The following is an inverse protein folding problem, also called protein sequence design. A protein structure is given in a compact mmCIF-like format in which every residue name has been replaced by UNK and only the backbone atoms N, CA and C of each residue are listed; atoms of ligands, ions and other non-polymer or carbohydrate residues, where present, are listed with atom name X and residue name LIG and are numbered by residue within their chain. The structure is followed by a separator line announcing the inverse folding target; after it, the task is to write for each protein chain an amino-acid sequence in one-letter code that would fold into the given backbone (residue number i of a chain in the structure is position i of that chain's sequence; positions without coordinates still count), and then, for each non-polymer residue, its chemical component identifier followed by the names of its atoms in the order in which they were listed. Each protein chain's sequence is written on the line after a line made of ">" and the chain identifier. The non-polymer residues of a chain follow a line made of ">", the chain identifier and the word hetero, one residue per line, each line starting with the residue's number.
data_IF_454079990489
#
_entry.id   IF_454079990489
#
_cell.length_a   1.000
_cell.length_b   1.000
_cell.length_c   1.000
_cell.angle_alpha   90.00
_cell.angle_beta   90.00
_cell.angle_gamma   90.00
#
_symmetry.space_group_name_H-M   'P 1'
#
loop_
_entity.id
_entity.type
_entity.pdbx_description
1 polymer ?
#
# COMPACT_ATOMS: atom_id res chain seq x y z
N UNK A 1 -13.91 -37.56 -6.18
CA UNK A 1 -15.81 -37.84 -5.13
C UNK A 1 -15.80 -36.40 -4.41
N UNK A 2 -15.27 -35.68 -4.55
CA UNK A 2 -15.42 -34.28 -3.58
C UNK A 2 -15.72 -33.36 -4.57
N UNK A 3 -17.29 -32.91 -4.30
CA UNK A 3 -17.73 -31.95 -5.59
C UNK A 3 -19.09 -31.66 -5.42
N UNK A 4 -19.52 -32.10 -4.23
CA UNK A 4 -21.50 -31.39 -3.91
C UNK A 4 -21.81 -31.26 -2.72
N UNK A 5 -20.82 -31.46 -1.49
CA UNK A 5 -21.60 -31.36 -0.31
C UNK A 5 -21.06 -30.39 0.21
N UNK A 6 -20.26 -29.80 -0.03
CA UNK A 6 -19.53 -28.14 0.59
C UNK A 6 -20.28 -26.68 0.02
N UNK A 7 -20.54 -27.11 -1.25
CA UNK A 7 -21.21 -25.98 -2.12
C UNK A 7 -22.35 -25.27 -1.76
N UNK A 8 -23.03 -26.18 -0.85
CA UNK A 8 -24.58 -25.69 -0.81
C UNK A 8 -24.32 -24.59 1.30
N UNK A 9 -23.45 -25.35 1.98
CA UNK A 9 -23.17 -24.50 2.99
C UNK A 9 -22.24 -23.18 2.95
N UNK A 10 -21.85 -23.26 1.65
CA UNK A 10 -20.87 -21.64 1.33
C UNK A 10 -21.75 -20.95 0.83
N UNK A 11 -23.05 -20.84 0.52
CA UNK A 11 -23.95 -20.47 0.08
C UNK A 11 -25.00 -19.34 1.43
N UNK A 12 -24.10 -19.72 2.75
CA UNK A 12 -25.10 -19.40 3.87
C UNK A 12 -24.93 -17.72 3.80
N UNK A 13 -25.63 -16.64 4.59
CA UNK A 13 -25.56 -15.30 4.78
C UNK A 13 -24.16 -15.01 5.89
N UNK A 14 -22.95 -14.61 5.21
CA UNK A 14 -22.04 -14.55 6.67
C UNK A 14 -22.17 -13.51 7.74
N UNK A 15 -23.75 -12.89 8.09
CA UNK A 15 -23.38 -12.11 9.34
C UNK A 15 -24.46 -13.29 9.91
N UNK A 16 -24.40 -14.67 10.48
CA UNK A 16 -24.61 -15.35 11.29
C UNK A 16 -23.91 -16.45 11.78
N UNK A 17 -22.85 -16.55 11.05
CA UNK A 17 -21.68 -17.33 11.60
C UNK A 17 -20.62 -16.37 12.49
N UNK A 18 -20.26 -17.61 13.20
CA UNK A 18 -19.38 -17.05 14.29
C UNK A 18 -17.59 -16.68 13.58
N UNK A 19 -17.12 -15.82 13.81
CA UNK A 19 -15.61 -15.57 13.23
C UNK A 19 -14.69 -16.93 13.03
N UNK A 20 -14.73 -17.84 13.39
CA UNK A 20 -14.19 -19.09 13.09
C UNK A 20 -14.45 -19.67 11.84
N UNK A 21 -15.66 -20.19 11.58
CA UNK A 21 -16.72 -20.30 10.57
C UNK A 21 -16.52 -19.40 9.14
N UNK A 22 -16.76 -18.02 9.50
CA UNK A 22 -16.59 -17.03 8.54
C UNK A 22 -14.74 -17.51 7.96
N UNK A 23 -13.95 -17.45 8.67
CA UNK A 23 -12.64 -17.74 8.28
C UNK A 23 -12.30 -19.42 7.74
N UNK A 24 -13.21 -19.94 8.23
CA UNK A 24 -13.19 -21.32 7.53
C UNK A 24 -13.91 -21.12 6.03
N UNK A 25 -14.84 -20.75 5.96
CA UNK A 25 -15.64 -20.77 4.51
C UNK A 25 -14.71 -20.03 3.78
N UNK A 26 -14.70 -18.51 4.09
CA UNK A 26 -13.54 -17.47 3.19
C UNK A 26 -12.15 -18.47 2.86
N UNK A 27 -11.80 -19.19 3.76
CA UNK A 27 -10.32 -19.60 3.37
C UNK A 27 -10.76 -20.76 2.30
N UNK A 28 -11.73 -21.58 2.73
CA UNK A 28 -12.08 -22.69 1.27
C UNK A 28 -12.44 -22.22 0.46
N UNK A 29 -12.97 -21.15 -0.11
CA UNK A 29 -12.89 -20.44 -1.28
C UNK A 29 -12.04 -19.81 -2.06
N UNK A 30 -10.97 -19.27 -0.94
CA UNK A 30 -10.08 -18.52 -1.47
C UNK A 30 -9.19 -19.78 -2.21
N UNK A 31 -9.08 -21.15 -0.90
CA UNK A 31 -8.39 -22.01 -1.73
C UNK A 31 -8.97 -22.30 -2.94
N UNK A 32 -9.90 -22.72 -3.08
CA UNK A 32 -10.89 -23.08 -4.67
C UNK A 32 -10.62 -21.37 -5.79
N UNK A 33 -10.54 -20.72 -5.03
CA UNK A 33 -9.85 -19.42 -6.04
C UNK A 33 -8.15 -19.82 -6.67
N UNK A 34 -7.53 -20.04 -5.86
CA UNK A 34 -6.26 -20.35 -6.04
C UNK A 34 -6.15 -21.59 -7.00
N UNK A 35 -7.21 -22.85 -6.69
CA UNK A 35 -7.05 -23.85 -7.51
C UNK A 35 -7.22 -23.41 -8.87
N UNK A 36 -8.33 -22.93 -9.01
CA UNK A 36 -8.32 -22.31 -10.65
C UNK A 36 -8.15 -21.43 -11.11
N UNK A 37 -6.90 -20.16 -10.50
CA UNK A 37 -6.02 -19.94 -10.95
C UNK A 37 -4.65 -19.86 -11.37
N UNK A 38 -4.79 -21.19 -10.56
CA UNK A 38 -3.52 -22.36 -11.22
C UNK A 38 -3.66 -22.95 -12.41
N UNK A 39 -4.79 -23.29 -12.72
CA UNK A 39 -5.50 -24.07 -13.86
C UNK A 39 -5.50 -22.44 -15.23
N UNK A 40 -5.30 -21.76 -14.99
CA UNK A 40 -5.68 -20.21 -16.11
C UNK A 40 -6.66 -19.84 -16.01
N UNK A 41 -7.91 -20.42 -15.33
CA UNK A 41 -9.18 -19.85 -15.34
C UNK A 41 -9.94 -18.93 -14.66
N UNK A 42 -8.88 -17.74 -14.82
CA UNK A 42 -8.95 -16.57 -14.32
C UNK A 42 -10.26 -15.75 -13.82
N UNK A 43 -11.61 -16.29 -15.07
CA UNK A 43 -12.78 -16.15 -14.47
C UNK A 43 -13.62 -16.88 -13.06
N UNK A 44 -13.11 -17.80 -13.17
CA UNK A 44 -13.76 -18.97 -11.89
C UNK A 44 -12.91 -18.62 -11.04
N UNK A 45 -11.38 -18.06 -10.70
CA UNK A 45 -11.03 -18.05 -9.89
C UNK A 45 -11.28 -16.42 -9.37
N UNK A 46 -11.89 -15.04 -9.86
CA UNK A 46 -12.02 -14.11 -9.74
C UNK A 46 -13.66 -14.03 -8.97
N UNK A 47 -14.22 -15.07 -9.01
CA UNK A 47 -15.90 -15.85 -8.88
C UNK A 47 -15.61 -16.25 -7.19
N UNK A 48 -14.66 -17.15 -6.90
CA UNK A 48 -14.39 -17.99 -5.67
C UNK A 48 -13.55 -16.55 -4.92
N UNK A 49 -12.56 -15.81 -5.72
CA UNK A 49 -12.01 -14.56 -4.31
C UNK A 49 -13.27 -13.57 -4.10
N UNK A 50 -13.92 -13.39 -4.91
CA UNK A 50 -15.28 -12.69 -4.54
C UNK A 50 -15.87 -13.08 -3.88
N UNK A 51 -16.72 -14.41 -3.93
CA UNK A 51 -17.07 -15.49 -2.88
C UNK A 51 -16.67 -15.28 -1.32
N UNK A 52 -15.29 -15.48 -0.94
CA UNK A 52 -14.38 -15.66 -0.24
C UNK A 52 -14.46 -14.32 0.42
N UNK A 53 -14.13 -12.71 0.09
CA UNK A 53 -13.92 -11.50 0.66
C UNK A 53 -15.69 -11.41 1.12
N UNK A 54 -16.74 -11.98 1.24
CA UNK A 54 -18.15 -11.88 1.80
C UNK A 54 -17.58 -12.15 2.96
N UNK A 55 -16.96 -13.61 3.15
CA UNK A 55 -16.84 -13.60 4.49
C UNK A 55 -15.40 -13.07 5.42
N UNK A 56 -15.08 -12.20 4.64
CA UNK A 56 -13.94 -12.07 5.25
C UNK A 56 -13.80 -10.80 5.71
N UNK A 57 -15.60 -9.65 5.66
CA UNK A 57 -15.28 -8.63 6.01
C UNK A 57 -15.77 -8.00 6.86
N UNK A 58 -15.19 -7.71 8.04
CA UNK A 58 -15.22 -7.63 9.41
C UNK A 58 -16.34 -6.42 9.30
N UNK A 59 -17.45 -6.61 10.53
CA UNK A 59 -18.26 -6.06 10.49
C UNK A 59 -17.96 -4.37 11.37
N UNK A 60 -18.91 -3.45 11.70
CA UNK A 60 -18.43 -2.08 12.60
C UNK A 60 -17.98 -2.08 13.88
N UNK A 61 -19.33 -3.72 14.39
CA UNK A 61 -19.26 -4.13 15.77
C UNK A 61 -18.34 -5.03 16.30
N UNK A 62 -17.88 -5.68 15.56
CA UNK A 62 -16.43 -6.66 15.57
C UNK A 62 -15.58 -5.99 16.23
N UNK A 63 -15.14 -4.59 15.00
CA UNK A 63 -13.72 -3.97 15.46
C UNK A 63 -14.15 -2.56 16.70
N UNK A 64 -15.40 -2.30 16.89
CA UNK A 64 -15.56 -1.75 17.85
C UNK A 64 -15.70 -2.91 19.15
N UNK A 65 -15.77 -3.69 19.66
CA UNK A 65 -15.34 -4.93 20.55
C UNK A 65 -13.75 -4.91 20.75
N UNK A 66 -13.11 -4.66 19.75
CA UNK A 66 -11.86 -4.40 19.83
C UNK A 66 -11.13 -3.01 21.15
N UNK A 67 -11.96 -2.16 21.07
CA UNK A 67 -11.78 -1.16 22.03
C UNK A 67 -12.54 -0.99 23.33
N UNK A 68 -12.71 -1.99 23.74
CA UNK A 68 -13.79 -1.97 24.90
C UNK A 68 -12.28 -2.03 25.70
N UNK A 69 -12.32 -1.23 26.79
CA UNK A 69 -11.44 -1.42 27.89
C UNK A 69 -12.65 -2.83 29.62
N UNK A 70 -12.86 -3.81 28.91
CA UNK A 70 -13.54 -4.71 29.96
C UNK A 70 -12.51 -5.70 30.53
N UNK A 71 -12.89 -6.45 31.52
CA UNK A 71 -11.71 -7.00 32.35
C UNK A 71 -11.23 -8.19 32.28
N UNK A 72 -11.61 -9.01 30.86
CA UNK A 72 -10.87 -9.99 31.31
C UNK A 72 -10.17 -9.96 29.57
N UNK A 73 -8.98 -9.52 30.34
CA UNK A 73 -8.00 -9.47 29.33
C UNK A 73 -7.27 -10.59 28.33
N UNK A 74 -7.66 -11.77 28.54
CA UNK A 74 -7.55 -13.25 27.45
C UNK A 74 -8.35 -13.39 26.27
N UNK A 75 -9.54 -12.93 26.75
CA UNK A 75 -10.54 -13.35 25.74
C UNK A 75 -10.70 -12.54 24.86
N UNK A 76 -10.19 -10.76 24.79
CA UNK A 76 -10.40 -9.87 24.24
C UNK A 76 -9.14 -10.05 23.47
N UNK A 77 -7.89 -10.09 23.85
CA UNK A 77 -6.79 -10.22 22.80
C UNK A 77 -6.95 -11.73 21.59
N UNK A 78 -7.61 -12.45 22.42
CA UNK A 78 -7.96 -13.69 21.49
C UNK A 78 -9.25 -13.26 20.23
N UNK A 79 -9.59 -12.53 20.64
CA UNK A 79 -10.98 -11.94 19.56
C UNK A 79 -10.11 -10.97 18.60
N UNK A 80 -9.12 -9.90 19.57
CA UNK A 80 -8.35 -9.34 18.17
C UNK A 80 -7.56 -9.86 17.05
N UNK A 81 -6.86 -10.93 17.73
CA UNK A 81 -6.42 -11.89 16.55
C UNK A 81 -6.96 -12.67 15.81
N UNK A 82 -8.37 -12.93 16.02
CA UNK A 82 -9.07 -13.40 15.20
C UNK A 82 -9.57 -12.57 14.31
N UNK A 83 -10.22 -11.25 14.57
CA UNK A 83 -10.03 -9.82 13.67
C UNK A 83 -9.71 -9.69 12.90
N UNK A 84 -7.78 -9.85 13.49
CA UNK A 84 -6.49 -9.54 12.88
C UNK A 84 -6.15 -10.34 11.35
N UNK A 85 -6.60 -11.80 11.61
CA UNK A 85 -6.59 -12.73 10.76
C UNK A 85 -7.68 -12.72 9.77
N UNK A 86 -8.52 -11.96 10.44
CA UNK A 86 -9.66 -12.00 9.24
C UNK A 86 -8.88 -10.86 8.19
N UNK A 87 -8.71 -9.93 8.74
CA UNK A 87 -8.24 -8.63 7.50
C UNK A 87 -7.03 -8.82 6.82
N UNK A 88 -6.17 -10.00 7.80
CA UNK A 88 -5.00 -10.30 7.03
C UNK A 88 -5.56 -11.26 5.55
N UNK A 89 -6.74 -12.34 6.05
CA UNK A 89 -7.02 -13.11 4.69
C UNK A 89 -7.54 -12.34 3.85
N UNK A 90 -8.49 -11.36 4.00
CA UNK A 90 -9.06 -10.24 3.59
C UNK A 90 -7.86 -9.44 2.33
N UNK A 91 -6.99 -8.76 3.15
CA UNK A 91 -5.91 -8.39 2.34
C UNK A 91 -5.13 -9.29 1.27
N UNK A 92 -4.93 -10.07 1.69
CA UNK A 92 -4.10 -11.17 0.75
C UNK A 92 -5.18 -12.00 -0.62
N UNK A 93 -6.47 -11.66 0.08
CA UNK A 93 -7.97 -12.44 -1.46
C UNK A 93 -7.85 -11.31 -2.00
N UNK A 94 -8.08 -10.12 -1.65
CA UNK A 94 -7.77 -8.66 -2.57
C UNK A 94 -6.69 -9.08 -3.20
N UNK A 95 -5.08 -8.75 -3.05
CA UNK A 95 -4.12 -9.41 -3.56
C UNK A 95 -4.26 -10.39 -4.44
N UNK A 96 -4.63 -11.27 -4.38
CA UNK A 96 -5.51 -12.85 -5.28
C UNK A 96 -6.30 -12.45 -6.31
N UNK A 97 -7.26 -11.66 -6.45
CA UNK A 97 -8.47 -10.95 -7.04
C UNK A 97 -7.39 -10.28 -8.31
N UNK A 98 -7.06 -9.29 -7.36
CA UNK A 98 -5.88 -8.46 -8.67
C UNK A 98 -5.20 -8.93 -9.36
N UNK A 99 -4.52 -10.25 -8.76
CA UNK A 99 -3.97 -10.95 -9.93
C UNK A 99 -4.42 -12.03 -11.24
N UNK A 100 -5.52 -12.33 -10.50
CA UNK A 100 -7.17 -12.70 -11.93
C UNK A 100 -6.52 -11.79 -12.82
N UNK A 101 -7.46 -10.71 -11.70
CA UNK A 101 -7.74 -9.39 -13.05
C UNK A 101 -6.72 -9.05 -14.02
N UNK A 102 -5.53 -9.15 -13.31
CA UNK A 102 -4.03 -8.44 -14.21
C UNK A 102 -4.42 -9.58 -15.27
N UNK A 103 -4.39 -10.63 -14.95
CA UNK A 103 -4.12 -11.92 -16.14
C UNK A 103 -5.49 -12.31 -17.01
N UNK A 104 -6.40 -11.15 -16.41
CA UNK A 104 -7.25 -10.50 -17.55
C UNK A 104 -7.00 -9.85 -18.16
N UNK A 105 -6.50 -9.16 -17.94
CA UNK A 105 -6.15 -7.50 -18.94
C UNK A 105 -7.36 -6.39 -18.05
N UNK A 106 -8.12 -6.56 -16.76
CA UNK A 106 -8.83 -5.88 -16.58
C UNK A 106 -7.87 -5.09 -15.56
N UNK A 107 -7.10 -3.99 -16.07
CA UNK A 107 -6.24 -3.06 -15.13
C UNK A 107 -7.16 -2.24 -13.79
N UNK A 108 -8.20 -1.73 -14.62
CA UNK A 108 -8.80 -0.94 -13.43
C UNK A 108 -9.56 -1.37 -12.71
N UNK A 109 -10.10 -2.70 -12.34
CA UNK A 109 -10.48 -3.18 -11.99
C UNK A 109 -9.58 -4.24 -10.92
N UNK A 110 -8.38 -4.33 -11.31
CA UNK A 110 -7.34 -4.88 -10.73
C UNK A 110 -6.33 -3.76 -9.33
N UNK A 111 -6.66 -2.78 -10.37
CA UNK A 111 -6.18 -1.86 -9.28
C UNK A 111 -7.03 -0.92 -8.20
N UNK A 112 -8.14 -1.10 -8.07
CA UNK A 112 -9.40 -1.42 -7.07
C UNK A 112 -9.08 -2.57 -5.99
N UNK A 113 -8.67 -3.19 -6.51
CA UNK A 113 -8.65 -4.69 -5.42
C UNK A 113 -6.72 -4.58 -4.93
N UNK A 114 -6.18 -4.26 -5.54
CA UNK A 114 -5.25 -3.53 -5.41
C UNK A 114 -4.55 -2.17 -4.18
N UNK A 115 -5.72 -1.67 -4.68
CA UNK A 115 -5.49 -0.56 -3.36
C UNK A 115 -6.41 -1.07 -1.91
N UNK A 116 -7.57 -1.80 -2.45
CA UNK A 116 -8.28 -2.22 -1.11
C UNK A 116 -7.21 -3.05 -0.27
N UNK A 117 -6.51 -3.84 -0.87
CA UNK A 117 -5.49 -4.74 0.13
C UNK A 117 -4.27 -3.78 0.43
N UNK A 118 -3.85 -2.90 -0.16
CA UNK A 118 -3.21 -1.87 0.58
C UNK A 118 -3.74 -1.11 1.49
N UNK A 119 -4.56 -0.61 1.64
CA UNK A 119 -5.67 -0.13 2.83
C UNK A 119 -5.39 -0.74 3.98
N UNK A 120 -5.65 -2.20 3.83
CA UNK A 120 -5.62 -3.19 4.91
C UNK A 120 -4.18 -3.48 5.35
N UNK A 121 -3.31 -4.11 4.70
CA UNK A 121 -1.97 -3.86 4.83
C UNK A 121 -1.15 -3.33 3.80
N UNK A 122 -0.58 -2.06 3.80
CA UNK A 122 0.15 -0.76 3.43
C UNK A 122 1.55 -1.52 2.83
N UNK A 123 2.22 -2.21 3.84
CA UNK A 123 3.45 -2.87 3.62
C UNK A 123 3.44 -4.76 3.13
N UNK A 124 2.09 -4.70 2.06
CA UNK A 124 2.41 -5.81 1.86
C UNK A 124 3.06 -6.07 0.22
N UNK A 125 4.19 -6.28 0.56
CA UNK A 125 5.66 -6.43 -0.82
C UNK A 125 4.92 -6.70 -1.95
N UNK A 126 3.58 -8.07 -2.32
CA UNK A 126 3.53 -8.56 -3.30
C UNK A 126 1.88 -7.76 -3.71
N UNK A 127 1.49 -6.76 -3.06
CA UNK A 127 0.54 -5.65 -3.20
C UNK A 127 1.11 -4.43 -4.07
N UNK A 128 2.08 -4.28 -3.05
CA UNK A 128 2.81 -3.29 -4.10
C UNK A 128 3.35 -3.28 -5.26
N UNK A 129 4.28 -4.37 -5.46
CA UNK A 129 5.23 -4.84 -6.46
C UNK A 129 3.67 -4.84 -7.90
N UNK A 130 2.29 -5.42 -7.40
CA UNK A 130 1.42 -5.56 -8.79
C UNK A 130 0.48 -4.20 -8.81
N UNK A 131 0.72 -3.23 -7.70
CA UNK A 131 0.22 -1.97 -8.00
C UNK A 131 1.10 -1.00 -9.09
N UNK A 132 2.41 -0.86 -8.67
CA UNK A 132 3.40 -1.02 -9.57
C UNK A 132 3.25 -1.29 -10.96
N UNK A 133 3.08 -2.04 -11.29
CA UNK A 133 2.71 -3.14 -12.28
C UNK A 133 1.62 -2.65 -13.25
N UNK A 134 0.33 -2.52 -12.82
CA UNK A 134 -0.90 -1.91 -13.05
C UNK A 134 -0.37 -0.95 -12.85
N UNK A 135 0.21 0.40 -12.92
CA UNK A 135 0.39 1.38 -12.73
C UNK A 135 1.87 2.10 -14.28
N UNK A 136 2.71 0.66 -14.55
CA UNK A 136 3.48 0.81 -15.58
C UNK A 136 2.70 0.57 -16.70
N UNK A 137 1.49 -0.29 -16.78
CA UNK A 137 0.75 -0.41 -17.89
C UNK A 137 0.00 0.95 -18.31
N UNK A 138 -0.40 1.34 -16.91
CA UNK A 138 -1.41 2.75 -17.65
C UNK A 138 -0.47 3.69 -17.85
N UNK A 139 0.81 3.64 -17.88
CA UNK A 139 1.66 4.63 -18.25
C UNK A 139 2.20 5.86 -17.10
N UNK A 140 1.56 5.63 -15.67
CA UNK A 140 2.13 6.48 -14.67
C UNK A 140 3.84 5.48 -14.05
N UNK A 141 4.63 5.56 -14.52
CA UNK A 141 5.83 5.29 -14.60
C UNK A 141 6.60 5.82 -13.18
N UNK A 142 6.51 6.86 -12.85
CA UNK A 142 7.29 7.79 -11.44
C UNK A 142 6.16 6.89 -10.45
N UNK A 143 4.90 7.22 -9.90
CA UNK A 143 4.49 6.55 -9.06
C UNK A 143 4.59 4.61 -9.38
N UNK A 144 5.07 4.44 -10.09
CA UNK A 144 5.42 2.54 -10.14
C UNK A 144 6.55 2.46 -9.63
N UNK A 145 7.55 3.52 -9.98
CA UNK A 145 8.88 3.71 -9.19
C UNK A 145 8.94 3.87 -7.66
N UNK A 146 7.69 4.34 -7.09
CA UNK A 146 7.79 4.68 -6.07
C UNK A 146 7.21 3.56 -5.08
N UNK A 147 6.21 3.12 -5.30
CA UNK A 147 6.31 1.48 -4.85
C UNK A 147 6.72 0.72 -5.13
N UNK A 148 7.69 0.70 -5.76
CA UNK A 148 8.85 -0.54 -6.40
C UNK A 148 10.24 -0.31 -5.28
N UNK A 149 10.04 1.12 -5.01
CA UNK A 149 11.02 1.48 -4.08
C UNK A 149 10.74 1.09 -2.29
N UNK A 150 9.47 1.27 -2.36
CA UNK A 150 8.67 0.91 -1.08
C UNK A 150 9.00 -0.48 -1.23
N UNK A 151 8.48 -1.78 -2.17
CA UNK A 151 8.34 -2.89 -1.68
C UNK A 151 9.90 -3.21 -1.58
N UNK A 152 11.09 -2.79 -2.54
CA UNK A 152 12.57 -2.84 -2.44
C UNK A 152 12.73 -2.66 -0.90
N UNK A 153 12.94 -1.45 0.07
CA UNK A 153 13.25 -1.29 1.01
C UNK A 153 12.14 -2.25 2.27
N UNK A 154 11.50 -3.02 2.30
CA UNK A 154 10.94 -4.04 2.75
C UNK A 154 11.30 -5.31 2.50
N UNK A 155 11.79 -5.83 1.53
CA UNK A 155 12.31 -7.22 0.65
C UNK A 155 13.40 -6.69 -0.51
N UNK A 156 14.47 -6.37 0.14
CA UNK A 156 15.69 -6.04 -0.13
C UNK A 156 15.99 -6.95 -1.00
N UNK A 157 15.92 -8.23 -0.84
CA UNK A 157 16.36 -9.57 -1.58
C UNK A 157 15.51 -10.28 -3.04
N UNK A 158 14.78 -9.28 -3.11
CA UNK A 158 13.51 -9.41 -4.35
C UNK A 158 14.33 -9.16 -5.30
N UNK A 159 14.75 -10.18 -5.83
CA UNK A 159 15.04 -10.17 -7.60
C UNK A 159 13.94 -9.53 -8.14
N UNK A 160 13.35 -9.78 -8.19
CA UNK A 160 12.08 -9.51 -8.97
C UNK A 160 11.09 -8.29 -9.03
N UNK A 161 11.95 -7.46 -7.88
CA UNK A 161 11.61 -6.05 -7.43
C UNK A 161 13.01 -5.13 -8.21
N UNK A 162 14.15 -6.40 -7.68
CA UNK A 162 15.08 -5.07 -8.49
C UNK A 162 15.14 -4.58 -10.01
N UNK A 163 14.82 -6.08 -10.71
CA UNK A 163 14.45 -6.31 -11.78
C UNK A 163 13.77 -5.21 -12.76
N UNK A 164 12.71 -5.12 -11.93
CA UNK A 164 11.41 -4.32 -12.37
C UNK A 164 11.34 -3.11 -12.46
N UNK A 165 12.20 -2.81 -11.06
CA UNK A 165 12.89 -1.07 -10.83
C UNK A 165 13.67 -0.41 -12.29
N UNK A 166 14.79 -1.62 -12.41
CA UNK A 166 15.70 -1.43 -13.61
C UNK A 166 15.12 -0.97 -14.93
N UNK A 167 14.04 -2.04 -14.90
CA UNK A 167 12.78 -1.58 -16.37
C UNK A 167 12.33 -0.33 -16.35
N UNK A 168 11.77 -0.39 -14.94
CA UNK A 168 11.05 1.54 -15.38
C UNK A 168 11.95 2.34 -15.01
N UNK A 169 12.57 2.53 -14.75
CA UNK A 169 14.38 3.64 -14.64
C UNK A 169 14.78 3.69 -16.07
N UNK A 170 14.73 2.37 -16.80
CA UNK A 170 15.42 2.59 -17.96
C UNK A 170 14.19 3.69 -18.96
N UNK A 171 12.77 3.10 -18.91
CA UNK A 171 11.71 3.68 -19.45
C UNK A 171 11.64 5.41 -18.64
N UNK A 172 12.01 5.83 -17.96
CA UNK A 172 11.41 6.91 -17.32
C UNK A 172 12.97 8.06 -18.42
N UNK A 173 14.44 7.95 -17.78
CA UNK A 173 15.25 8.05 -18.62
C UNK A 173 14.94 8.93 -19.81
N UNK A 174 14.25 7.48 -20.59
CA UNK A 174 13.92 7.67 -21.84
C UNK A 174 13.25 8.96 -22.35
N UNK A 175 12.24 8.77 -21.64
CA UNK A 175 11.07 9.77 -21.39
C UNK A 175 12.09 10.79 -21.16
N UNK A 176 12.22 11.14 -20.32
CA UNK A 176 12.69 12.66 -20.40
C UNK A 176 13.96 13.12 -21.16
N UNK A 177 14.01 12.12 -21.98
CA UNK A 177 14.77 12.28 -22.76
C UNK A 177 14.54 13.02 -24.29
N UNK A 178 13.28 12.04 -24.59
CA UNK A 178 12.39 12.58 -25.65
C UNK A 178 11.87 13.53 -25.04
N UNK A 179 11.23 14.17 -24.36
CA UNK A 179 10.69 15.38 -23.61
C UNK A 179 11.78 16.50 -23.91
N UNK A 180 13.69 16.66 -23.61
CA UNK A 180 13.96 17.08 -23.74
C UNK A 180 14.81 17.53 -25.03
N UNK A 181 14.45 16.41 -25.76
CA UNK A 181 14.86 16.72 -27.22
C UNK A 181 13.54 17.54 -28.03
N UNK A 182 12.46 17.17 -28.18
CA UNK A 182 11.20 18.28 -28.05
C UNK A 182 11.45 19.27 -28.30
N UNK A 183 11.68 19.64 -26.91
CA UNK A 183 11.88 20.73 -25.75
C UNK A 183 12.92 21.93 -26.95
N UNK A 184 14.49 20.98 -26.70
CA UNK A 184 15.26 21.74 -27.50
C UNK A 184 14.59 22.38 -28.70
N UNK A 185 14.00 21.26 -29.71
CA UNK A 185 13.44 21.37 -30.89
C UNK A 185 12.47 22.69 -31.34
N UNK A 186 11.29 22.76 -30.43
CA UNK A 186 10.84 23.89 -30.20
C UNK A 186 11.31 25.25 -29.78
N UNK A 187 12.47 25.09 -28.86
CA UNK A 187 13.29 26.49 -28.87
C UNK A 187 13.62 26.91 -29.53
N UNK A 188 14.46 26.07 -30.74
CA UNK A 188 15.47 26.92 -31.64
C UNK A 188 17.07 26.68 -30.52
N UNK A 189 16.64 25.88 -29.79
CA UNK A 189 18.34 26.07 -28.98
C UNK A 189 19.16 25.53 -29.76
N UNK A 190 20.42 25.36 -29.90
CA UNK A 190 21.53 24.76 -30.12
C UNK A 190 21.74 23.81 -29.26
N UNK A 191 22.29 22.93 -29.55
CA UNK A 191 23.35 21.66 -28.56
C UNK A 191 24.45 22.72 -27.72
N UNK A 192 24.17 22.77 -26.67
CA UNK A 192 25.10 23.72 -25.64
C UNK A 192 26.06 22.08 -25.26
N UNK A 193 27.27 22.53 -25.72
CA UNK A 193 28.17 21.09 -25.94
C UNK A 193 28.42 21.34 -24.35
N UNK A 194 27.55 20.55 -23.22
CA UNK A 194 27.78 20.70 -21.87
C UNK A 194 28.04 19.55 -21.65
N UNK A 195 29.30 19.21 -21.99
CA UNK A 195 29.98 17.82 -21.15
C UNK A 195 29.81 17.29 -19.61
N UNK A 196 28.92 17.58 -19.17
CA UNK A 196 28.30 17.45 -17.68
C UNK A 196 27.07 16.55 -17.20
N UNK A 197 26.63 16.01 -18.41
CA UNK A 197 24.99 15.28 -17.96
C UNK A 197 25.52 13.97 -17.63
N UNK A 198 26.71 13.72 -17.52
CA UNK A 198 26.96 12.09 -16.84
C UNK A 198 27.07 12.17 -15.19
N UNK A 199 27.03 13.39 -14.71
CA UNK A 199 27.41 13.62 -12.85
C UNK A 199 26.05 13.34 -12.40
N UNK A 200 24.85 13.64 -12.72
CA UNK A 200 23.64 13.06 -11.94
C UNK A 200 22.98 11.76 -11.37
N UNK A 201 23.72 10.94 -11.99
CA UNK A 201 23.14 9.41 -11.75
C UNK A 201 24.15 8.50 -11.03
N UNK A 202 25.22 9.47 -9.91
CA UNK A 202 25.51 8.78 -9.11
C UNK A 202 25.77 9.73 -7.76
N UNK A 203 24.39 9.63 -7.27
CA UNK A 203 23.59 10.17 -5.95
C UNK A 203 22.63 9.49 -5.37
N UNK A 204 22.83 7.96 -5.02
CA UNK A 204 22.19 6.98 -4.66
C UNK A 204 22.72 5.77 -4.65
N UNK A 205 24.57 5.63 -4.41
CA UNK A 205 25.25 4.24 -3.62
C UNK A 205 25.60 4.92 -2.81
N UNK A 206 25.30 4.85 -1.67
CA UNK A 206 25.75 4.79 -0.18
C UNK A 206 25.40 3.56 0.93
N UNK A 207 26.08 2.36 0.05
CA UNK A 207 27.10 1.83 1.45
C UNK A 207 25.88 1.40 2.53
N UNK A 208 25.49 0.15 2.26
CA UNK A 208 25.21 -0.57 4.03
C UNK A 208 25.83 -1.62 4.08
N UNK A 209 27.26 -1.17 4.65
CA UNK A 209 27.78 -2.25 5.43
C UNK A 209 28.88 -1.60 6.78
N UNK A 210 27.96 -2.61 8.49
CA UNK A 210 29.16 -2.26 9.09
C UNK A 210 29.10 -1.26 10.63
N UNK A 211 27.59 -1.87 11.28
CA UNK A 211 28.12 -1.69 12.82
C UNK A 211 28.66 -0.78 13.89
N UNK A 212 28.23 0.13 14.28
CA UNK A 212 28.32 0.37 15.94
C UNK A 212 27.97 1.88 16.13
N UNK A 213 27.19 1.57 17.66
CA UNK A 213 26.90 2.57 18.45
C UNK A 213 27.95 3.77 18.76
N UNK A 214 27.48 4.74 18.70
CA UNK A 214 27.98 5.78 19.47
C UNK A 214 26.50 6.80 19.72
N UNK A 215 25.97 7.23 21.08
CA UNK A 215 24.94 8.17 21.33
C UNK A 215 25.74 9.70 20.89
N UNK A 216 24.96 10.18 20.32
CA UNK A 216 24.71 11.56 20.96
C UNK A 216 23.81 12.72 20.25
N UNK A 217 22.90 13.80 20.85
CA UNK A 217 21.77 14.29 20.63
C UNK A 217 21.65 15.48 19.53
N UNK A 218 20.79 16.13 18.71
CA UNK A 218 20.51 17.31 18.33
C UNK A 218 21.62 17.74 16.76
N UNK A 219 21.04 17.71 15.68
CA UNK A 219 20.55 19.19 14.90
C UNK A 219 19.45 18.76 13.86
N UNK A 220 18.16 19.36 14.24
CA UNK A 220 17.34 19.43 13.35
C UNK A 220 17.68 21.09 12.53
N UNK A 221 17.35 21.78 11.16
CA UNK A 221 17.26 22.49 10.44
C UNK A 221 18.45 23.04 9.84
N UNK A 222 18.29 22.71 8.32
CA UNK A 222 18.75 23.63 7.38
C UNK A 222 18.32 23.50 6.03
N UNK A 223 17.41 24.58 6.18
CA UNK A 223 16.62 25.39 4.84
C UNK A 223 16.63 26.89 4.84
N UNK A 224 17.55 27.21 4.82
CA UNK A 224 17.36 29.23 4.89
C UNK A 224 16.59 29.54 3.71
N UNK A 225 15.45 30.37 4.25
CA UNK A 225 14.87 30.97 2.94
C UNK A 225 15.27 32.39 3.20
N UNK A 226 15.31 33.66 1.82
CA UNK A 226 16.53 35.09 2.39
C UNK A 226 15.38 35.99 3.65
N UNK A 227 16.13 36.48 3.76
CA UNK A 227 15.60 38.20 4.64
C UNK A 227 15.22 39.42 4.11
N UNK A 228 13.70 39.45 3.96
CA UNK A 228 13.59 40.92 4.70
C UNK A 228 12.08 40.77 4.73
N UNK A 229 11.90 41.32 6.06
CA UNK A 229 10.74 42.36 6.55
C UNK A 229 10.99 41.80 8.28
N UNK A 230 10.79 43.05 8.81
CA UNK A 230 12.14 42.95 10.24
C UNK A 230 10.54 43.54 11.34
N UNK A 231 10.97 43.16 12.55
CA UNK A 231 10.07 43.39 13.89
C UNK A 231 8.76 43.77 14.22
N UNK A 232 8.33 42.86 14.95
CA UNK A 232 7.46 42.82 16.04
C UNK A 232 6.52 41.92 16.45
N UNK A 233 6.81 41.53 17.88
CA UNK A 233 5.55 40.45 18.82
C UNK A 233 6.12 39.28 19.27
N UNK A 234 6.91 39.22 19.57
CA UNK A 234 6.81 38.14 21.14
C UNK A 234 6.36 38.63 22.35
N UNK A 235 5.12 39.07 22.77
CA UNK A 235 4.80 38.94 24.19
C UNK A 235 3.49 39.16 23.89
N UNK A 236 2.70 37.87 23.99
CA UNK A 236 0.82 37.80 24.18
C UNK A 236 1.03 35.99 24.21
N UNK A 237 1.19 35.21 24.48
CA UNK A 237 1.12 34.29 25.14
C UNK A 237 1.03 33.97 26.82
N UNK A 238 0.25 34.64 27.15
CA UNK A 238 -0.02 34.88 29.04
C UNK A 238 -1.28 35.37 29.14
N UNK A 239 -2.09 35.50 28.54
CA UNK A 239 -3.81 36.12 28.96
C UNK A 239 -4.90 35.42 27.91
N UNK A 240 -5.09 34.38 28.01
CA UNK A 240 -6.62 34.24 27.29
C UNK A 240 -6.76 32.23 27.76
N UNK A 241 -6.60 32.17 29.01
CA UNK A 241 -7.21 31.22 29.58
C UNK A 241 -8.24 31.19 30.88
N UNK A 242 -8.75 32.84 31.18
CA UNK A 242 -9.46 33.11 32.16
C UNK A 242 -10.59 34.10 31.80
N UNK A 243 -11.32 33.53 30.31
CA UNK A 243 -12.86 34.13 30.62
C UNK A 243 -13.93 33.10 29.83
N UNK A 244 -13.67 31.79 29.54
CA UNK A 244 -14.72 30.70 29.28
C UNK A 244 -15.32 30.24 30.41
N UNK A 245 -15.31 31.00 31.42
CA UNK A 245 -16.20 30.15 32.79
C UNK A 245 -17.41 30.68 32.92
N UNK A 246 -17.44 32.12 33.10
CA UNK A 246 -18.16 33.01 33.15
C UNK A 246 -19.65 33.57 32.06
N UNK A 247 -20.18 32.73 31.55
CA UNK A 247 -21.37 33.43 30.40
C UNK A 247 -22.03 31.91 30.31
N UNK A 248 -22.15 30.73 30.96
CA UNK A 248 -22.93 30.20 30.66
C UNK A 248 -23.79 29.53 32.16
N UNK A 249 -24.14 30.34 33.00
CA UNK A 249 -25.18 29.81 34.16
C UNK A 249 -25.77 31.27 34.71
N UNK A 250 -26.74 31.97 34.14
CA UNK A 250 -27.80 32.90 34.95
C UNK A 250 -29.06 31.98 34.57
#
# INVERSE_FOLDING_TARGET
>A
MYGQADDDEANSIPNKETLDERLKFGNYKKTRGNFWFERGEYSMAIQCYKGALKYFDANDEELKLVDKDDKNENEQLELVDKINDLIDKRAQTFNNLAAAQMKMEAFDTALRSVNDSLLLRPNNVKALFRHAKILSEKGDIEDAIKDLKRASSIDPQSEAIAMELNRLNKILIKQINDQKALYRRMMQVKPDDDKNDQKQSKHSNCDNNGNNNHNDQSVWYRFRWPAAISLGMVTAAAILIQSFVYSTTK
#
